data_IF_714880906581
#
_entry.id   IF_714880906581
#
_cell.length_a   1.000
_cell.length_b   1.000
_cell.length_c   1.000
_cell.angle_alpha   90.00
_cell.angle_beta   90.00
_cell.angle_gamma   90.00
#
_symmetry.space_group_name_H-M   'P 1'
#
loop_
_entity.id
_entity.type
_entity.pdbx_description
1 polymer ?
#
# COMPACT_ATOMS: atom_id res chain seq x y z
N UNK A 1 -20.34 1.86 8.61
CA UNK A 1 -19.95 0.36 7.80
C UNK A 1 -18.64 0.01 8.82
N UNK A 2 -19.28 -1.18 9.49
CA UNK A 2 -18.18 -1.86 9.79
C UNK A 2 -16.92 -1.71 9.13
N UNK A 3 -15.45 -1.50 9.67
CA UNK A 3 -14.03 -1.21 9.03
C UNK A 3 -13.68 -2.39 8.62
N UNK A 4 -14.41 -3.90 9.02
CA UNK A 4 -14.08 -5.34 8.39
C UNK A 4 -15.17 -5.79 7.58
N UNK A 5 -15.26 -4.71 7.15
CA UNK A 5 -16.20 -5.24 5.42
C UNK A 5 -15.61 -4.64 4.56
N UNK A 6 -15.33 -3.20 4.74
CA UNK A 6 -14.44 -2.33 3.85
C UNK A 6 -13.02 -3.24 3.35
N UNK A 7 -12.54 -3.50 4.64
CA UNK A 7 -11.28 -4.35 4.52
C UNK A 7 -11.29 -5.67 3.78
N UNK A 8 -12.04 -6.55 4.29
CA UNK A 8 -12.54 -7.65 3.08
C UNK A 8 -13.01 -7.37 2.04
N UNK A 9 -14.07 -6.70 1.54
CA UNK A 9 -14.08 -6.15 0.28
C UNK A 9 -13.01 -5.36 -0.53
N UNK A 10 -12.19 -5.15 -0.04
CA UNK A 10 -10.60 -4.50 -0.88
C UNK A 10 -9.67 -5.71 -1.03
N UNK A 11 -9.37 -6.95 -0.13
CA UNK A 11 -8.72 -7.66 -0.37
C UNK A 11 -9.41 -9.07 -0.75
N UNK A 12 -10.43 -8.80 -1.08
CA UNK A 12 -11.54 -9.59 -2.25
C UNK A 12 -11.21 -9.02 -3.68
N UNK A 13 -11.40 -7.69 -3.43
CA UNK A 13 -10.83 -7.45 -4.77
C UNK A 13 -9.08 -7.72 -5.54
N UNK A 14 -8.75 -7.50 -4.42
CA UNK A 14 -6.97 -7.48 -5.13
C UNK A 14 -7.07 -8.84 -5.14
N UNK A 15 -7.31 -9.85 -4.63
CA UNK A 15 -7.41 -11.74 -4.60
C UNK A 15 -7.90 -11.81 -6.32
N UNK A 16 -9.27 -11.08 -6.32
CA UNK A 16 -9.68 -11.07 -7.30
C UNK A 16 -9.06 -10.48 -9.21
N UNK A 17 -8.34 -9.99 -8.80
CA UNK A 17 -7.47 -9.12 -9.58
C UNK A 17 -6.73 -9.95 -9.87
N UNK A 18 -5.77 -10.71 -8.96
CA UNK A 18 -4.62 -11.49 -9.28
C UNK A 18 -5.09 -12.82 -9.63
N UNK A 19 -6.05 -13.42 -9.19
CA UNK A 19 -6.67 -14.71 -9.28
C UNK A 19 -7.38 -14.48 -10.99
N UNK A 20 -8.02 -13.17 -11.17
CA UNK A 20 -8.14 -12.65 -13.15
C UNK A 20 -6.99 -13.36 -13.91
N UNK A 21 -5.87 -12.99 -13.27
CA UNK A 21 -4.87 -12.61 -14.20
C UNK A 21 -3.91 -14.12 -14.59
N UNK A 22 -4.01 -14.27 -13.30
CA UNK A 22 -3.37 -15.86 -13.26
C UNK A 22 -4.30 -16.69 -14.06
N UNK A 23 -5.60 -17.37 -13.71
CA UNK A 23 -6.23 -18.35 -13.64
C UNK A 23 -7.30 -18.07 -15.28
N UNK A 24 -7.01 -16.89 -15.16
CA UNK A 24 -7.91 -16.74 -16.58
C UNK A 24 -7.16 -15.59 -17.79
N UNK A 25 -5.42 -15.79 -18.09
CA UNK A 25 -4.46 -15.19 -18.35
C UNK A 25 -5.11 -14.56 -20.07
N UNK A 26 -5.27 -15.53 -20.85
CA UNK A 26 -6.15 -15.31 -22.05
C UNK A 26 -6.84 -14.24 -22.10
N UNK A 27 -8.48 -14.23 -21.16
CA UNK A 27 -9.05 -13.46 -20.87
C UNK A 27 -8.46 -12.42 -20.80
N UNK A 28 -7.61 -12.21 -19.50
CA UNK A 28 -6.89 -10.76 -18.71
C UNK A 28 -6.18 -10.12 -20.12
N UNK A 29 -5.40 -10.75 -20.70
CA UNK A 29 -4.56 -10.10 -21.84
C UNK A 29 -5.32 -10.03 -22.93
N UNK A 30 -6.58 -10.31 -23.68
CA UNK A 30 -7.15 -9.97 -24.52
C UNK A 30 -7.87 -8.48 -24.19
N UNK A 31 -7.91 -8.47 -22.77
CA UNK A 31 -9.20 -7.61 -22.35
C UNK A 31 -8.04 -5.94 -22.04
N UNK A 32 -6.87 -6.25 -21.65
CA UNK A 32 -6.04 -5.27 -20.92
C UNK A 32 -4.68 -5.20 -21.38
N UNK A 33 -4.26 -6.05 -22.51
CA UNK A 33 -2.56 -6.04 -23.05
C UNK A 33 -2.89 -5.86 -24.65
N UNK A 34 -3.15 -4.99 -25.28
CA UNK A 34 -3.28 -3.87 -26.33
C UNK A 34 -2.37 -3.29 -26.73
N UNK A 35 -1.68 -2.52 -27.10
CA UNK A 35 -0.95 -1.74 -27.93
C UNK A 35 -1.42 -0.74 -27.33
N UNK A 36 -2.67 -0.17 -28.00
CA UNK A 36 -3.47 1.10 -27.48
C UNK A 36 -3.61 0.97 -26.35
N UNK A 37 -3.81 0.42 -25.37
CA UNK A 37 -3.56 0.04 -24.06
C UNK A 37 -2.67 0.68 -23.12
N UNK A 38 -1.55 0.11 -23.78
CA UNK A 38 -0.13 -0.01 -22.96
C UNK A 38 0.47 1.27 -22.52
N UNK A 39 0.30 2.31 -23.62
CA UNK A 39 0.85 3.76 -23.09
C UNK A 39 0.01 4.33 -22.24
N UNK A 40 -1.59 4.30 -21.99
CA UNK A 40 -2.31 4.41 -20.83
C UNK A 40 -2.31 3.92 -19.22
N UNK A 41 -1.85 2.74 -20.01
CA UNK A 41 -1.64 1.63 -18.42
C UNK A 41 -0.36 1.96 -17.99
N UNK A 42 0.89 1.74 -18.73
CA UNK A 42 2.14 2.64 -18.32
C UNK A 42 1.71 4.44 -17.66
N UNK A 43 1.25 5.20 -18.03
CA UNK A 43 0.61 6.42 -17.49
C UNK A 43 0.19 6.41 -16.15
N UNK A 44 -0.86 5.65 -16.11
CA UNK A 44 -1.66 5.61 -14.65
C UNK A 44 -1.02 4.66 -13.85
N UNK A 45 -0.65 3.41 -14.63
CA UNK A 45 0.77 2.89 -12.97
C UNK A 45 1.63 4.14 -12.76
N UNK A 46 2.45 4.62 -13.37
CA UNK A 46 3.34 5.20 -12.78
C UNK A 46 2.64 6.79 -11.90
N UNK A 47 1.27 7.11 -12.39
CA UNK A 47 0.81 7.95 -11.92
C UNK A 47 0.15 7.80 -10.34
N UNK A 48 -0.41 6.26 -10.33
CA UNK A 48 -1.03 6.20 -9.31
C UNK A 48 -0.01 5.35 -8.64
N UNK A 49 1.32 4.88 -8.61
CA UNK A 49 2.45 4.91 -7.85
C UNK A 49 3.02 6.09 -7.19
N UNK A 50 3.26 6.77 -7.82
CA UNK A 50 3.65 8.18 -7.36
C UNK A 50 2.56 8.61 -6.49
N UNK A 51 1.51 8.87 -7.15
CA UNK A 51 0.25 9.36 -5.83
C UNK A 51 0.39 8.29 -4.47
N UNK A 52 0.36 7.65 -4.41
CA UNK A 52 0.57 5.89 -3.79
C UNK A 52 1.59 6.72 -2.68
N UNK A 53 2.33 6.46 -3.07
CA UNK A 53 3.70 6.77 -2.20
C UNK A 53 4.06 8.21 -1.54
N UNK A 54 3.86 8.76 -2.53
CA UNK A 54 3.69 10.67 -2.00
C UNK A 54 3.17 10.73 -0.48
N UNK A 55 1.61 10.09 -0.94
CA UNK A 55 0.88 10.11 0.17
C UNK A 55 1.54 9.22 1.23
N UNK A 56 2.21 8.04 1.16
CA UNK A 56 2.05 7.25 2.24
C UNK A 56 3.40 8.21 3.24
N UNK A 57 4.34 8.40 2.26
CA UNK A 57 5.32 9.17 3.01
C UNK A 57 5.29 10.57 3.68
N UNK A 58 3.71 11.47 2.91
CA UNK A 58 3.61 12.76 3.39
C UNK A 58 2.85 12.84 4.95
N UNK A 59 2.05 11.30 4.86
CA UNK A 59 1.33 11.18 5.78
C UNK A 59 1.98 10.43 7.52
N UNK A 60 3.39 9.85 7.17
CA UNK A 60 4.12 9.49 8.09
C UNK A 60 4.64 10.89 8.86
N UNK A 61 5.57 11.79 7.56
CA UNK A 61 5.55 13.29 8.39
C UNK A 61 4.98 13.63 8.68
N UNK A 62 3.51 14.04 8.42
CA UNK A 62 2.64 14.64 9.47
C UNK A 62 2.22 13.84 10.84
N UNK A 63 2.45 12.59 10.49
CA UNK A 63 1.85 11.77 11.99
C UNK A 63 3.32 12.24 13.26
N UNK A 64 4.53 12.18 12.46
CA UNK A 64 5.62 12.38 12.99
C UNK A 64 5.33 13.63 13.48
N UNK A 65 5.31 14.79 13.20
CA UNK A 65 5.02 16.43 13.08
C UNK A 65 4.00 16.56 14.37
N UNK A 66 2.14 16.00 14.04
CA UNK A 66 1.66 16.08 15.06
C UNK A 66 1.62 15.50 16.39
N UNK A 67 2.79 14.32 16.46
CA UNK A 67 3.39 13.83 17.59
C UNK A 67 4.35 14.59 18.15
N UNK A 68 5.14 15.24 18.03
CA UNK A 68 6.29 16.08 18.12
C UNK A 68 5.55 17.60 18.74
N UNK A 69 4.25 18.30 18.21
CA UNK A 69 3.61 18.92 19.16
C UNK A 69 3.19 18.81 20.59
N UNK A 70 3.12 17.85 20.91
CA UNK A 70 2.42 17.32 22.11
C UNK A 70 0.91 17.40 22.29
N UNK A 71 0.22 18.20 21.27
CA UNK A 71 -0.70 18.56 21.36
C UNK A 71 -2.19 17.25 20.94
N UNK A 72 -3.09 17.09 21.86
CA UNK A 72 -4.07 16.45 21.69
C UNK A 72 -5.10 16.60 20.64
N UNK A 73 -4.97 17.83 20.54
CA UNK A 73 -6.16 18.42 19.39
C UNK A 73 -5.47 17.70 17.89
N UNK A 74 -4.07 18.69 17.60
CA UNK A 74 -3.29 18.06 16.59
C UNK A 74 -3.29 16.91 16.40
N UNK A 75 -3.08 15.83 17.64
CA UNK A 75 -2.60 14.25 17.35
C UNK A 75 -4.35 13.73 16.99
N UNK A 76 -5.37 14.11 16.90
CA UNK A 76 -6.17 13.33 16.46
C UNK A 76 -6.88 13.86 15.31
N UNK A 77 -6.69 15.37 15.10
CA UNK A 77 -7.25 15.48 13.77
C UNK A 77 -6.15 15.04 12.52
N UNK A 78 -4.74 14.88 13.11
CA UNK A 78 -3.74 14.61 12.35
C UNK A 78 -3.98 12.84 11.64
N UNK A 79 -4.44 12.51 12.91
CA UNK A 79 -4.82 10.58 12.34
C UNK A 79 -6.26 10.43 12.30
N UNK A 80 -7.45 10.91 12.38
CA UNK A 80 -8.20 11.54 11.23
C UNK A 80 -8.34 11.56 9.95
N UNK A 81 -7.52 12.23 9.38
CA UNK A 81 -7.20 13.05 8.31
C UNK A 81 -6.42 11.80 7.44
N UNK A 82 -5.37 11.06 8.19
CA UNK A 82 -4.40 9.98 7.63
C UNK A 82 -5.32 8.94 7.34
N UNK A 83 -6.21 8.61 8.06
CA UNK A 83 -7.14 7.55 8.17
C UNK A 83 -8.20 8.01 6.75
N UNK A 84 -8.87 9.13 6.62
CA UNK A 84 -9.53 9.45 5.63
C UNK A 84 -8.51 8.86 4.43
N UNK A 85 -7.27 9.29 4.27
CA UNK A 85 -6.99 9.49 2.95
C UNK A 85 -6.19 7.83 2.81
N UNK A 86 -5.89 7.28 3.69
CA UNK A 86 -5.94 6.19 3.51
C UNK A 86 -7.02 5.00 2.86
N UNK A 87 -8.26 5.76 2.88
CA UNK A 87 -9.57 4.83 2.84
C UNK A 87 -10.06 5.10 1.45
N UNK A 88 -9.58 6.42 1.40
CA UNK A 88 -10.22 7.10 0.02
C UNK A 88 -9.19 7.35 -1.43
N UNK A 89 -8.01 7.36 -1.01
CA UNK A 89 -7.13 7.63 -1.74
C UNK A 89 -6.08 6.70 -1.81
N UNK A 90 -5.68 6.27 -1.04
CA UNK A 90 -4.58 5.66 -0.63
C UNK A 90 -5.39 3.90 -1.76
N UNK A 91 -6.36 3.59 -1.01
CA UNK A 91 -6.80 2.22 -1.16
C UNK A 91 -7.05 1.99 -2.49
N UNK A 92 -7.76 2.77 -3.11
CA UNK A 92 -8.23 3.27 -4.62
C UNK A 92 -7.27 2.73 -5.76
N UNK A 93 -5.68 3.91 -5.33
CA UNK A 93 -4.83 3.89 -6.06
C UNK A 93 -4.02 2.46 -5.86
N UNK A 94 -3.92 2.10 -5.00
CA UNK A 94 -3.49 0.33 -5.16
C UNK A 94 -4.41 -0.54 -6.02
N UNK A 95 -5.40 -0.48 -5.52
CA UNK A 95 -6.09 -1.19 -6.44
C UNK A 95 -5.62 -1.34 -8.47
N UNK A 96 -5.67 -0.11 -8.46
CA UNK A 96 -5.46 0.82 -9.98
C UNK A 96 -3.91 0.70 -10.54
N UNK A 97 -2.90 0.43 -9.45
CA UNK A 97 -1.45 0.18 -9.10
C UNK A 97 -1.06 -1.10 -9.63
N UNK A 98 -2.02 -2.40 -9.17
CA UNK A 98 -2.01 -3.67 -9.21
C UNK A 98 -2.83 -3.87 -10.76
N UNK A 99 -3.65 -4.01 -11.20
CA UNK A 99 -4.68 -3.92 -12.44
C UNK A 99 -3.23 -3.61 -13.66
N UNK A 100 -3.44 -1.92 -13.50
CA UNK A 100 -2.30 -1.77 -14.51
C UNK A 100 -0.63 -1.89 -14.51
N UNK A 101 -0.04 -2.02 -13.03
CA UNK A 101 0.87 -3.28 -13.19
C UNK A 101 1.22 -4.55 -13.67
N UNK A 102 -0.21 -5.37 -13.44
CA UNK A 102 -0.42 -6.46 -14.43
C UNK A 102 -0.60 -6.61 -15.97
N UNK A 103 -1.12 -5.94 -16.34
CA UNK A 103 -1.42 -5.20 -17.43
C UNK A 103 0.30 -5.38 -18.16
N UNK A 104 0.77 -4.38 -17.25
CA UNK A 104 2.02 -3.79 -18.24
C UNK A 104 2.87 -5.32 -17.97
N UNK A 105 3.21 -6.44 -16.87
CA UNK A 105 3.78 -6.96 -16.69
C UNK A 105 4.19 -8.13 -18.20
N UNK A 106 2.52 -8.20 -18.73
CA UNK A 106 2.85 -9.07 -20.35
C UNK A 106 3.51 -9.20 -20.97
N UNK A 107 3.19 -7.48 -20.86
CA UNK A 107 4.32 -6.55 -22.30
C UNK A 107 5.76 -7.13 -22.04
N UNK A 108 5.86 -7.31 -21.21
CA UNK A 108 7.71 -7.43 -20.70
C UNK A 108 8.29 -9.02 -20.34
N UNK A 109 7.17 -9.96 -20.18
CA UNK A 109 7.11 -11.69 -20.18
C UNK A 109 6.17 -11.81 -19.34
N UNK A 110 6.56 -12.96 -18.89
CA UNK A 110 5.86 -13.30 -17.88
C UNK A 110 6.20 -12.83 -16.30
N UNK A 111 5.50 -12.93 -15.42
CA UNK A 111 5.66 -12.14 -14.20
C UNK A 111 7.19 -12.70 -13.67
N UNK A 112 6.71 -14.19 -13.21
CA UNK A 112 7.68 -15.17 -12.85
C UNK A 112 9.15 -15.26 -13.28
N UNK A 113 9.77 -15.34 -14.84
CA UNK A 113 10.74 -15.22 -15.52
C UNK A 113 11.50 -13.91 -15.55
N UNK A 114 10.79 -12.53 -14.81
CA UNK A 114 11.74 -11.96 -15.12
C UNK A 114 11.97 -11.21 -13.24
N UNK A 115 12.96 -11.35 -13.16
CA UNK A 115 13.75 -11.47 -12.26
C UNK A 115 13.46 -9.91 -11.51
N UNK A 116 13.97 -8.28 -11.96
CA UNK A 116 13.48 -7.32 -12.06
C UNK A 116 11.90 -7.34 -11.16
N UNK A 117 11.13 -7.37 -11.92
CA UNK A 117 9.77 -7.83 -12.41
C UNK A 117 8.63 -8.58 -10.78
N UNK A 118 9.29 -10.13 -10.58
CA UNK A 118 9.06 -10.53 -10.11
C UNK A 118 9.34 -10.12 -8.90
N UNK A 119 10.99 -9.41 -8.10
CA UNK A 119 11.15 -9.33 -7.01
C UNK A 119 10.41 -7.94 -6.60
N UNK A 120 10.12 -6.82 -7.54
CA UNK A 120 9.06 -6.08 -7.12
C UNK A 120 7.96 -6.35 -6.94
N UNK A 121 7.20 -7.46 -7.66
CA UNK A 121 5.93 -7.77 -6.89
C UNK A 121 5.74 -8.22 -5.76
N UNK A 122 7.02 -9.41 -5.62
CA UNK A 122 6.64 -9.80 -4.07
C UNK A 122 7.30 -8.54 -3.13
N UNK A 123 8.02 -7.64 -3.25
CA UNK A 123 8.24 -6.85 -2.20
C UNK A 123 6.81 -5.96 -2.00
N UNK A 124 6.44 -5.42 -3.14
CA UNK A 124 4.92 -5.05 -3.24
C UNK A 124 3.73 -5.62 -2.13
N UNK A 125 3.97 -6.91 -2.37
CA UNK A 125 3.22 -8.32 -1.46
C UNK A 125 3.66 -8.21 -0.10
N UNK A 126 4.86 -7.68 0.34
CA UNK A 126 5.44 -7.55 1.41
C UNK A 126 4.87 -6.52 1.91
N UNK A 127 4.57 -5.45 1.14
CA UNK A 127 4.49 -3.89 2.08
C UNK A 127 2.75 -4.32 1.87
N UNK A 128 2.20 -4.79 1.09
CA UNK A 128 0.71 -5.48 1.71
C UNK A 128 0.09 -5.60 2.69
N UNK A 129 1.26 -6.55 3.22
CA UNK A 129 1.13 -7.56 4.39
C UNK A 129 1.51 -6.77 5.62
N UNK A 130 2.43 -5.82 5.60
CA UNK A 130 2.75 -5.15 6.74
C UNK A 130 1.78 -3.75 7.14
N UNK A 131 1.19 -3.72 5.50
CA UNK A 131 -0.12 -2.89 6.36
C UNK A 131 -1.07 -3.34 6.86
N UNK A 132 -1.68 -4.62 5.98
CA UNK A 132 -2.96 -5.13 6.59
C UNK A 132 -2.95 -5.80 8.04
N UNK A 133 -1.56 -6.52 8.17
CA UNK A 133 -1.59 -7.10 9.31
C UNK A 133 -0.88 -6.08 10.62
N UNK A 134 -0.24 -5.11 10.06
CA UNK A 134 0.64 -4.48 11.29
C UNK A 134 -0.37 -2.76 11.33
N UNK A 135 -0.21 -2.57 10.31
CA UNK A 135 -0.88 -0.61 10.41
C UNK A 135 -2.58 -0.72 10.99
N UNK A 136 -3.38 -1.48 9.64
CA UNK A 136 -4.38 -1.60 10.06
C UNK A 136 -5.68 -1.70 11.72
N UNK A 137 -4.70 -3.14 11.73
CA UNK A 137 -5.04 -3.21 13.30
C UNK A 137 -4.53 -1.83 14.43
N UNK A 138 -3.33 -1.90 13.97
CA UNK A 138 -3.12 -0.63 15.20
C UNK A 138 -3.77 0.60 14.75
N UNK A 139 -4.31 1.13 14.03
CA UNK A 139 -4.97 2.29 13.84
C UNK A 139 -6.75 1.91 14.62
N UNK A 140 -7.02 0.64 14.13
CA UNK A 140 -8.40 0.13 14.79
C UNK A 140 -8.38 0.69 16.32
N UNK A 141 -6.98 0.45 16.72
CA UNK A 141 -6.47 0.39 18.13
C UNK A 141 -6.55 1.88 18.95
N UNK A 142 -5.85 2.69 17.76
CA UNK A 142 -5.85 4.01 18.14
C UNK A 142 -6.58 4.84 18.41
N UNK A 143 -7.89 4.56 17.08
CA UNK A 143 -9.41 4.80 17.00
C UNK A 143 -9.79 4.46 18.66
N UNK A 144 -9.85 3.58 19.13
CA UNK A 144 -10.66 2.72 20.20
C UNK A 144 -10.08 3.26 21.29
N UNK A 145 -8.72 3.80 21.33
CA UNK A 145 -8.25 5.05 22.58
C UNK A 145 -9.00 5.96 22.26
N UNK A 146 -8.83 7.01 20.99
CA UNK A 146 -8.91 8.07 21.07
C UNK A 146 -10.90 8.35 21.16
N UNK A 147 -11.60 7.59 20.84
CA UNK A 147 -12.86 7.65 21.24
C UNK A 147 -13.14 7.52 22.58
N UNK A 148 -12.16 7.11 23.62
CA UNK A 148 -12.27 6.60 25.09
C UNK A 148 -11.85 8.45 25.68
N UNK A 149 -10.93 8.96 25.32
CA UNK A 149 -10.26 10.13 25.95
C UNK A 149 -11.57 11.24 26.67
N UNK A 150 -11.79 11.43 27.46
CA UNK A 150 -12.51 12.39 27.40
C UNK A 150 -12.07 14.41 27.28
N UNK A 151 -12.88 15.00 27.03
CA UNK A 151 -12.71 16.41 26.45
C UNK A 151 -11.79 17.41 27.18
N UNK A 152 -11.63 16.92 28.91
CA UNK A 152 -11.06 17.51 29.69
C UNK A 152 -9.82 16.93 30.31
N UNK A 153 -8.97 15.60 29.39
CA UNK A 153 -7.69 14.93 29.46
C UNK A 153 -6.90 15.87 28.72
N UNK A 154 -5.86 16.30 29.70
CA UNK A 154 -4.51 17.07 29.45
C UNK A 154 -3.32 16.27 28.93
N UNK A 155 -3.41 15.03 29.34
CA UNK A 155 -2.28 13.80 28.90
C UNK A 155 -2.57 12.91 28.35
N UNK A 156 -2.32 12.70 27.41
CA UNK A 156 -2.28 11.60 26.11
C UNK A 156 -1.54 9.97 27.54
N UNK A 157 -2.46 8.64 27.27
CA UNK A 157 -2.35 7.72 27.89
C UNK A 157 -1.03 7.03 27.22
N UNK A 158 -0.20 6.36 28.08
CA UNK A 158 1.04 5.83 27.68
C UNK A 158 1.08 5.10 26.60
N UNK A 159 -0.39 4.11 26.78
CA UNK A 159 -0.65 3.09 25.94
C UNK A 159 -0.97 3.59 24.75
N UNK A 160 -1.42 4.54 24.34
CA UNK A 160 -1.72 5.61 23.02
C UNK A 160 -0.36 5.89 22.31
N UNK A 161 0.63 6.70 23.33
CA UNK A 161 2.01 6.90 23.05
C UNK A 161 2.47 5.55 22.37
N UNK A 162 2.56 4.80 22.59
CA UNK A 162 3.56 3.30 22.79
C UNK A 162 2.68 2.99 21.05
N UNK A 163 1.21 2.88 21.07
CA UNK A 163 1.44 2.72 19.85
C UNK A 163 1.20 3.40 18.50
N UNK A 164 0.87 5.06 18.63
CA UNK A 164 1.34 5.68 17.80
C UNK A 164 3.13 5.63 17.21
N UNK A 165 4.09 5.39 18.07
CA UNK A 165 5.47 5.18 17.15
C UNK A 165 5.56 3.73 16.95
N UNK A 166 4.92 2.85 17.36
CA UNK A 166 4.55 1.03 16.74
C UNK A 166 3.94 1.16 15.61
N UNK A 167 3.08 2.17 15.00
CA UNK A 167 2.35 2.32 14.15
C UNK A 167 3.72 3.29 12.52
N UNK A 168 4.05 3.94 13.05
CA UNK A 168 5.54 4.90 12.92
C UNK A 168 6.37 3.97 12.49
N UNK A 169 6.44 2.68 13.12
CA UNK A 169 7.77 2.16 12.60
C UNK A 169 6.60 0.79 12.02
N UNK A 170 5.47 0.70 11.23
CA UNK A 170 4.92 -0.15 10.88
C UNK A 170 5.06 0.28 9.20
N UNK A 171 4.62 1.41 9.29
CA UNK A 171 4.87 2.64 8.30
C UNK A 171 5.91 1.95 7.42
N UNK A 172 7.29 2.43 8.24
CA UNK A 172 8.16 2.71 7.69
C UNK A 172 8.73 1.34 6.94
N UNK A 173 8.49 0.15 7.65
CA UNK A 173 8.86 -1.23 7.09
C UNK A 173 7.80 -1.33 6.27
N UNK A 174 6.52 -0.63 5.73
CA UNK A 174 6.19 -1.06 4.62
C UNK A 174 6.66 0.01 3.62
N UNK A 175 7.16 1.07 3.84
CA UNK A 175 7.15 1.93 2.82
C UNK A 175 8.44 2.00 1.99
N UNK A 176 9.48 0.99 3.24
CA UNK A 176 11.05 0.97 2.66
C UNK A 176 11.12 0.06 1.56
N UNK A 177 10.15 -1.20 1.21
CA UNK A 177 10.00 -2.22 0.39
C UNK A 177 9.32 -1.30 -1.18
N UNK A 178 8.43 -0.21 -0.67
CA UNK A 178 8.04 0.15 -1.93
C UNK A 178 8.93 1.36 -2.49
N UNK A 179 9.95 1.90 -1.67
CA UNK A 179 11.18 2.79 -2.19
C UNK A 179 12.45 1.73 -3.36
N UNK A 180 12.37 -0.15 -2.76
CA UNK A 180 13.19 -0.98 -3.25
C UNK A 180 12.09 -0.99 -4.81
N UNK A 181 10.96 -1.18 -4.77
CA UNK A 181 10.09 -0.99 -5.92
C UNK A 181 10.70 0.14 -7.20
N UNK A 182 10.06 1.18 -6.55
CA UNK A 182 10.88 2.58 -7.42
C UNK A 182 11.79 1.82 -7.81
N UNK A 183 13.43 1.38 -7.21
CA UNK A 183 14.82 1.69 -7.62
C UNK A 183 14.56 0.87 -8.85
N UNK A 184 13.42 -0.75 -8.79
CA UNK A 184 13.77 -2.02 -9.25
C UNK A 184 12.80 -1.94 -10.90
N UNK A 185 12.00 -0.81 -10.69
CA UNK A 185 11.04 -0.15 -11.85
C UNK A 185 12.04 0.46 -12.76
N UNK A 186 13.06 1.97 -11.74
CA UNK A 186 13.62 2.66 -12.81
C UNK A 186 14.55 1.60 -13.46
N UNK A 187 15.55 0.96 -12.98
CA UNK A 187 16.83 0.30 -12.91
C UNK A 187 16.91 -0.85 -14.00
N UNK A 188 15.57 -1.87 -13.91
CA UNK A 188 15.56 -3.19 -14.08
C UNK A 188 17.03 -3.53 -14.05
N UNK A 189 17.65 -3.88 -12.73
CA UNK A 189 19.02 -5.11 -13.18
C UNK A 189 18.42 -6.13 -13.47
N UNK A 190 19.51 -6.58 -14.01
CA UNK A 190 19.89 -8.01 -14.15
C UNK A 190 19.68 -8.45 -13.19
N UNK A 191 18.74 -9.17 -12.76
CA UNK A 191 18.25 -10.19 -11.60
C UNK A 191 17.84 -11.50 -11.90
N UNK A 192 18.34 -13.16 -11.42
CA UNK A 192 18.21 -14.06 -11.55
C UNK A 192 16.73 -14.07 -11.73
N UNK A 193 15.07 -14.88 -12.81
CA UNK A 193 14.46 -15.35 -12.95
C UNK A 193 13.82 -15.94 -11.28
N UNK A 194 12.84 -15.33 -10.37
CA UNK A 194 12.39 -16.17 -9.30
C UNK A 194 12.31 -17.71 -9.70
N UNK A 195 11.50 -18.33 -10.98
CA UNK A 195 11.79 -19.37 -11.03
C UNK A 195 12.69 -20.46 -11.33
N UNK A 196 13.76 -19.56 -11.07
CA UNK A 196 15.11 -20.17 -11.21
C UNK A 196 15.96 -20.11 -9.77
N UNK A 197 15.24 -19.41 -9.09
CA UNK A 197 16.06 -19.73 -7.05
C UNK A 197 15.75 -21.35 -6.69
N UNK A 198 14.51 -21.62 -7.23
CA UNK A 198 14.78 -23.36 -6.94
C UNK A 198 14.64 -24.48 -8.13
N UNK A 199 15.40 -24.40 -8.90
CA UNK A 199 16.46 -25.18 -10.00
C UNK A 199 17.64 -25.66 -9.43
#
# INVERSE_FOLDING_TARGET
>A
MKTNHVLIGFLAIMAGIIGFAVFFQEAFTALLVHPAVYSHARFIHIAAATLFFANAVAGMLWEQRSFASGSKAVILHTYNTVALLDALFSSPLIIILLLAGLSLSFNWGELWQVGWLSVSFLLFLLSGIFWVLGDIPTQYKIKQLISGLKPGDQVLPDQLIRLLRLRWWISMAGVLPLLAVFILMVYKPEIPAVADWFR
#
